data_IF_871232180179
#
_entry.id   IF_871232180179
#
_cell.length_a   1.000
_cell.length_b   1.000
_cell.length_c   1.000
_cell.angle_alpha   90.00
_cell.angle_beta   90.00
_cell.angle_gamma   90.00
#
_symmetry.space_group_name_H-M   'P 1'
#
loop_
_entity.id
_entity.type
_entity.pdbx_description
1 polymer ?
#
# COMPACT_ATOMS: atom_id res chain seq x y z
N UNK A 1 -30.14 -32.09 -34.43
CA UNK A 1 -30.63 -31.27 -35.47
C UNK A 1 -31.24 -29.75 -34.81
N UNK A 2 -30.53 -28.44 -35.39
CA UNK A 2 -31.38 -27.25 -34.79
C UNK A 2 -32.82 -27.24 -35.23
N UNK A 3 -33.39 -26.14 -34.81
CA UNK A 3 -34.71 -25.01 -35.07
C UNK A 3 -34.93 -24.66 -36.25
N UNK A 4 -33.54 -24.81 -36.82
CA UNK A 4 -33.27 -24.18 -38.57
C UNK A 4 -32.17 -24.31 -38.90
N UNK A 5 -32.64 -23.88 -40.65
CA UNK A 5 -31.63 -24.24 -41.89
C UNK A 5 -30.65 -23.00 -41.20
N UNK A 6 -29.01 -23.70 -41.38
CA UNK A 6 -28.03 -22.46 -40.93
C UNK A 6 -27.67 -22.05 -39.78
N UNK A 7 -28.63 -22.08 -38.92
CA UNK A 7 -28.50 -22.08 -37.25
C UNK A 7 -27.82 -22.99 -36.70
N UNK A 8 -26.29 -22.24 -35.93
CA UNK A 8 -25.58 -22.70 -34.74
C UNK A 8 -26.41 -23.10 -34.01
N UNK A 9 -26.46 -25.01 -33.47
CA UNK A 9 -27.01 -25.61 -32.28
C UNK A 9 -26.37 -25.06 -31.43
N UNK A 10 -26.88 -24.58 -30.31
CA UNK A 10 -26.21 -23.91 -28.85
C UNK A 10 -26.25 -25.18 -28.37
N UNK A 11 -26.52 -25.95 -28.60
CA UNK A 11 -26.22 -27.49 -27.60
C UNK A 11 -25.45 -28.72 -28.12
N UNK A 12 -25.31 -28.46 -29.88
CA UNK A 12 -24.17 -29.26 -30.40
C UNK A 12 -22.92 -29.11 -29.74
N UNK A 13 -22.45 -30.48 -29.40
CA UNK A 13 -21.12 -30.63 -28.83
C UNK A 13 -21.02 -31.79 -29.22
N UNK A 14 -19.54 -32.08 -29.32
CA UNK A 14 -18.84 -33.20 -29.05
C UNK A 14 -18.19 -33.56 -28.57
N UNK A 15 -18.91 -34.52 -27.86
CA UNK A 15 -18.03 -34.96 -26.24
C UNK A 15 -17.70 -36.09 -26.63
N UNK A 16 -16.20 -36.54 -26.33
CA UNK A 16 -15.36 -37.49 -26.31
C UNK A 16 -15.24 -38.27 -25.20
N UNK A 17 -16.45 -39.36 -24.53
CA UNK A 17 -16.37 -39.78 -23.45
C UNK A 17 -14.99 -41.26 -23.48
N UNK A 18 -13.70 -40.88 -23.12
CA UNK A 18 -12.83 -42.24 -23.69
C UNK A 18 -13.25 -42.83 -22.10
N UNK A 19 -13.18 -44.19 -22.65
CA UNK A 19 -13.10 -45.10 -21.58
C UNK A 19 -11.72 -45.49 -21.22
N UNK A 20 -11.11 -45.42 -20.03
CA UNK A 20 -10.02 -45.63 -19.27
C UNK A 20 -10.00 -47.68 -18.42
N UNK A 21 -9.72 -48.11 -19.34
CA UNK A 21 -9.55 -49.72 -18.85
C UNK A 21 -9.03 -50.52 -17.93
N UNK A 22 -8.50 -50.03 -16.37
CA UNK A 22 -8.33 -50.38 -15.22
C UNK A 22 -7.74 -49.58 -14.14
N UNK A 23 -6.99 -48.95 -14.89
CA UNK A 23 -5.64 -47.91 -14.00
C UNK A 23 -5.64 -46.46 -14.34
N UNK A 24 -6.44 -45.40 -13.49
CA UNK A 24 -5.96 -44.24 -13.30
C UNK A 24 -5.15 -43.91 -12.54
N UNK A 25 -4.04 -42.83 -13.70
CA UNK A 25 -2.63 -41.88 -12.82
C UNK A 25 -3.20 -41.69 -11.89
N UNK A 26 -2.22 -41.50 -10.78
CA UNK A 26 -2.42 -40.68 -9.75
C UNK A 26 -2.27 -39.31 -9.55
N UNK A 27 -3.09 -38.89 -9.10
CA UNK A 27 -3.49 -37.22 -8.99
C UNK A 27 -2.28 -36.42 -8.23
N UNK A 28 -1.15 -36.04 -8.44
CA UNK A 28 -0.45 -35.70 -7.87
C UNK A 28 0.11 -34.15 -7.36
N UNK A 29 -0.02 -34.25 -5.89
CA UNK A 29 0.08 -32.99 -5.03
C UNK A 29 1.53 -32.62 -4.90
N UNK A 30 2.18 -31.42 -4.77
CA UNK A 30 3.30 -31.20 -3.98
C UNK A 30 3.28 -29.86 -3.68
N UNK A 31 3.20 -29.27 -2.14
CA UNK A 31 3.87 -27.93 -1.10
C UNK A 31 5.25 -27.99 -0.84
N UNK A 32 5.72 -27.10 -0.85
CA UNK A 32 6.95 -26.56 -0.72
C UNK A 32 6.73 -25.44 0.59
N UNK A 33 6.94 -25.84 2.10
CA UNK A 33 6.57 -24.40 2.95
C UNK A 33 7.41 -22.85 2.24
N UNK A 34 8.68 -23.33 1.71
CA UNK A 34 9.48 -22.07 1.21
C UNK A 34 10.03 -22.34 -0.19
N UNK A 35 10.07 -21.62 -1.29
CA UNK A 35 9.91 -21.59 -2.49
C UNK A 35 11.64 -20.08 -2.51
N UNK A 36 11.75 -19.77 -1.71
CA UNK A 36 13.19 -18.92 -1.53
C UNK A 36 13.45 -18.65 -0.22
N UNK A 37 14.68 -18.21 -1.02
CA UNK A 37 15.28 -17.91 0.93
C UNK A 37 16.97 -17.83 0.91
N UNK A 38 17.58 -17.69 1.91
CA UNK A 38 19.17 -17.60 1.66
C UNK A 38 19.47 -19.00 1.76
N UNK A 39 21.36 -19.45 1.57
CA UNK A 39 21.30 -20.43 1.99
C UNK A 39 22.46 -20.87 3.40
N UNK A 40 22.24 -21.40 4.32
CA UNK A 40 21.28 -22.48 4.23
C UNK A 40 20.67 -22.43 4.36
N UNK A 41 19.11 -23.15 2.91
CA UNK A 41 17.85 -23.40 2.94
C UNK A 41 17.33 -24.26 3.34
N UNK A 42 16.58 -24.27 4.35
CA UNK A 42 15.97 -25.61 4.51
C UNK A 42 14.79 -25.79 4.05
N UNK A 43 14.03 -26.51 3.08
CA UNK A 43 12.44 -26.53 2.75
C UNK A 43 12.22 -27.76 3.34
N UNK A 44 10.31 -27.56 3.82
CA UNK A 44 9.83 -29.28 3.68
C UNK A 44 9.12 -29.46 2.57
N UNK A 45 8.89 -29.92 1.71
CA UNK A 45 8.07 -30.25 0.98
C UNK A 45 7.05 -31.50 1.25
N UNK A 46 5.78 -31.54 1.24
CA UNK A 46 4.68 -32.32 1.32
C UNK A 46 3.89 -32.43 0.32
N UNK A 47 3.30 -33.97 -0.09
CA UNK A 47 2.53 -34.36 -0.94
C UNK A 47 0.81 -34.74 -0.70
N UNK A 48 0.56 -34.03 0.70
CA UNK A 48 -0.60 -33.81 1.24
C UNK A 48 -1.42 -33.52 0.05
N UNK A 49 -2.54 -34.05 -0.54
CA UNK A 49 -3.48 -33.98 -1.39
C UNK A 49 -2.96 -35.00 -2.17
N UNK A 50 -2.20 -35.63 -2.84
CA UNK A 50 -2.01 -36.75 -3.43
C UNK A 50 -2.82 -37.92 -3.05
N UNK A 51 -3.63 -38.35 -4.35
CA UNK A 51 -4.74 -39.41 -4.11
C UNK A 51 -4.75 -40.73 -5.39
N UNK A 52 -4.53 -41.45 -5.18
CA UNK A 52 -5.17 -42.60 -6.34
C UNK A 52 -6.71 -42.81 -6.32
N UNK A 53 -7.30 -42.58 -7.28
CA UNK A 53 -8.97 -43.09 -7.34
C UNK A 53 -9.23 -44.22 -7.66
N UNK A 54 -8.29 -45.14 -7.72
CA UNK A 54 -8.65 -46.55 -7.79
C UNK A 54 -7.99 -47.14 -6.17
N UNK A 55 -7.34 -46.71 -5.02
CA UNK A 55 -7.39 -46.56 -3.77
C UNK A 55 -5.92 -47.71 -3.92
N UNK A 56 -4.68 -48.03 -5.55
CA UNK A 56 -4.08 -48.18 -4.90
C UNK A 56 -2.75 -47.89 -3.93
N UNK A 57 -1.94 -48.85 -3.28
CA UNK A 57 -0.63 -47.96 -3.04
C UNK A 57 0.31 -47.60 -3.47
N UNK A 58 0.96 -46.27 -3.14
CA UNK A 58 1.31 -45.07 -4.20
C UNK A 58 3.25 -44.89 -4.01
N UNK A 59 3.89 -45.41 -4.44
CA UNK A 59 4.93 -45.04 -4.17
C UNK A 59 5.86 -43.91 -4.76
N UNK A 60 6.54 -42.66 -3.64
CA UNK A 60 6.78 -41.74 -4.15
C UNK A 60 8.79 -41.62 -4.35
N UNK A 61 8.15 -41.02 -5.40
CA UNK A 61 10.55 -40.67 -5.79
C UNK A 61 10.07 -38.98 -5.95
N UNK A 62 11.44 -38.85 -5.80
CA UNK A 62 11.77 -36.86 -5.56
C UNK A 62 13.10 -37.02 -6.09
N UNK A 63 12.99 -36.34 -7.19
CA UNK A 63 14.26 -35.11 -8.35
C UNK A 63 14.48 -34.58 -8.08
N UNK A 64 15.68 -34.15 -7.90
CA UNK A 64 16.08 -32.61 -7.50
C UNK A 64 16.96 -32.15 -8.71
N UNK A 65 17.18 -31.26 -9.45
CA UNK A 65 18.02 -31.34 -10.68
C UNK A 65 18.01 -29.81 -10.26
N UNK A 66 19.38 -29.34 -11.12
CA UNK A 66 19.63 -27.81 -10.75
C UNK A 66 20.94 -27.46 -12.12
N UNK A 67 21.04 -26.38 -13.00
CA UNK A 67 21.90 -25.91 -13.68
C UNK A 67 23.17 -26.27 -13.44
N UNK A 68 23.61 -25.84 -11.81
CA UNK A 68 24.93 -26.23 -11.48
C UNK A 68 25.43 -27.71 -11.15
N UNK A 69 24.77 -28.51 -11.51
CA UNK A 69 24.90 -30.30 -11.59
C UNK A 69 24.14 -30.86 -12.76
N UNK A 70 24.75 -31.87 -12.92
CA UNK A 70 24.47 -32.68 -14.43
C UNK A 70 23.53 -33.45 -13.60
N UNK A 71 23.74 -34.13 -12.67
CA UNK A 71 23.29 -35.40 -11.66
C UNK A 71 22.47 -34.88 -10.95
N UNK A 72 20.97 -35.51 -11.20
CA UNK A 72 20.01 -35.24 -10.50
C UNK A 72 20.20 -35.84 -9.10
N UNK A 73 19.70 -35.18 -8.16
CA UNK A 73 19.60 -36.09 -6.67
C UNK A 73 18.31 -36.55 -6.46
N UNK A 74 18.21 -37.81 -5.85
CA UNK A 74 17.38 -39.00 -6.28
C UNK A 74 16.91 -39.01 -5.09
N UNK A 75 15.61 -39.33 -4.57
CA UNK A 75 15.23 -39.66 -3.24
C UNK A 75 13.57 -40.28 -3.43
N UNK A 76 13.18 -40.68 -1.97
CA UNK A 76 12.72 -41.49 -1.64
C UNK A 76 11.10 -40.91 -0.78
N UNK A 77 10.21 -41.94 -0.45
CA UNK A 77 9.16 -40.87 0.57
C UNK A 77 8.06 -40.32 0.66
N UNK A 78 6.96 -40.18 0.98
CA UNK A 78 5.97 -39.37 0.96
C UNK A 78 6.30 -38.10 1.39
N UNK A 79 6.76 -37.87 2.42
CA UNK A 79 7.19 -36.07 1.87
C UNK A 79 8.51 -35.94 2.32
N UNK A 80 9.41 -34.67 2.13
CA UNK A 80 10.72 -34.69 1.92
C UNK A 80 10.97 -33.33 2.65
N UNK A 81 11.96 -33.32 3.39
CA UNK A 81 12.97 -32.12 4.37
C UNK A 81 14.51 -32.53 2.97
N UNK A 82 14.82 -31.01 2.67
CA UNK A 82 16.14 -31.14 1.92
C UNK A 82 16.85 -29.40 2.04
N UNK A 83 17.85 -29.53 2.18
CA UNK A 83 18.50 -28.56 3.07
C UNK A 83 19.28 -27.77 2.11
N UNK A 84 18.59 -26.42 1.07
CA UNK A 84 19.84 -26.20 0.07
C UNK A 84 21.36 -25.41 0.39
N UNK A 85 22.39 -25.86 0.17
CA UNK A 85 23.30 -25.26 0.68
C UNK A 85 24.26 -24.28 -0.48
N UNK A 86 24.19 -24.41 -1.57
CA UNK A 86 24.53 -23.53 -2.85
C UNK A 86 23.57 -23.05 -3.38
N UNK A 87 23.84 -21.88 -3.61
CA UNK A 87 22.86 -20.75 -4.23
C UNK A 87 22.72 -21.62 -5.50
N UNK A 88 21.47 -20.99 -5.83
CA UNK A 88 21.21 -21.39 -7.51
C UNK A 88 19.37 -21.75 -7.52
N UNK A 89 19.09 -22.18 -8.53
CA UNK A 89 17.48 -22.34 -8.96
C UNK A 89 17.26 -24.16 -9.04
N UNK A 90 16.78 -24.49 -8.43
CA UNK A 90 16.07 -26.22 -8.03
C UNK A 90 15.12 -26.34 -8.65
N UNK A 91 15.20 -27.77 -9.38
CA UNK A 91 13.71 -28.21 -10.01
C UNK A 91 13.55 -29.14 -9.03
N UNK A 92 12.45 -29.43 -8.19
CA UNK A 92 11.94 -30.41 -7.50
C UNK A 92 11.12 -31.32 -7.95
N UNK A 93 11.04 -32.49 -8.46
CA UNK A 93 9.88 -33.04 -9.11
C UNK A 93 9.65 -34.72 -8.06
N UNK A 94 8.25 -34.40 -7.80
CA UNK A 94 7.79 -35.20 -7.44
C UNK A 94 7.07 -36.25 -8.45
N UNK A 95 7.47 -37.54 -8.33
CA UNK A 95 6.74 -38.34 -9.22
C UNK A 95 6.07 -39.51 -8.40
N UNK A 96 5.06 -39.42 -8.71
CA UNK A 96 4.39 -41.12 -8.05
C UNK A 96 3.98 -41.78 -8.27
N UNK A 97 3.80 -43.48 -8.75
CA UNK A 97 3.73 -44.24 -8.79
C UNK A 97 2.47 -44.82 -8.81
N UNK A 98 1.71 -45.82 -9.26
CA UNK A 98 0.64 -46.66 -8.28
C UNK A 98 1.53 -48.29 -8.99
N UNK A 99 0.28 -48.97 -8.03
CA UNK A 99 0.99 -50.43 -7.93
C UNK A 99 0.97 -51.15 -9.64
N UNK A 100 0.42 -50.52 -10.27
CA UNK A 100 0.21 -50.86 -11.68
C UNK A 100 1.02 -50.53 -12.90
N UNK A 101 1.85 -49.72 -12.30
CA UNK A 101 3.10 -49.08 -13.01
C UNK A 101 2.24 -47.84 -13.83
N UNK A 102 1.23 -46.77 -13.75
CA UNK A 102 1.05 -45.81 -14.11
C UNK A 102 1.55 -44.67 -13.09
N UNK A 103 2.15 -43.80 -13.62
CA UNK A 103 2.91 -42.27 -12.73
C UNK A 103 2.17 -41.07 -13.03
N UNK A 104 2.53 -40.01 -11.96
CA UNK A 104 2.23 -38.82 -12.23
C UNK A 104 3.48 -38.04 -12.19
N UNK A 105 3.36 -36.93 -12.37
CA UNK A 105 4.27 -35.82 -11.93
C UNK A 105 4.02 -34.51 -11.55
N UNK A 106 4.56 -33.94 -10.20
CA UNK A 106 4.24 -32.41 -10.40
C UNK A 106 5.87 -31.68 -9.94
N UNK A 107 5.77 -30.61 -10.74
CA UNK A 107 7.54 -29.73 -10.27
C UNK A 107 7.25 -28.79 -9.11
N UNK A 108 7.92 -28.11 -8.23
CA UNK A 108 8.10 -27.22 -7.60
C UNK A 108 9.54 -26.48 -7.96
N UNK A 109 9.43 -25.25 -8.34
CA UNK A 109 10.95 -24.71 -8.03
C UNK A 109 11.31 -23.57 -7.01
N UNK A 110 12.74 -24.17 -6.45
CA UNK A 110 12.80 -23.47 -5.09
C UNK A 110 14.19 -22.69 -5.70
N UNK A 111 14.30 -21.03 -5.10
CA UNK A 111 15.38 -20.42 -5.89
C UNK A 111 16.40 -20.24 -4.27
N UNK A 112 17.42 -20.65 -4.07
CA UNK A 112 18.59 -20.94 -3.19
C UNK A 112 19.51 -20.05 -2.93
N UNK A 113 19.73 -18.87 -2.00
CA UNK A 113 20.31 -17.93 -2.21
C UNK A 113 20.22 -16.76 -2.44
N UNK A 114 18.52 -15.87 -2.53
CA UNK A 114 18.39 -14.62 -2.58
C UNK A 114 17.05 -14.53 -1.84
N UNK A 115 17.25 -13.80 -0.27
CA UNK A 115 16.19 -13.82 0.46
C UNK A 115 15.68 -12.61 0.28
N UNK A 116 14.38 -12.34 0.44
CA UNK A 116 13.76 -11.09 0.32
C UNK A 116 14.34 -10.05 1.46
N UNK A 117 14.84 -8.94 1.06
CA UNK A 117 15.33 -7.89 2.17
C UNK A 117 14.17 -7.37 3.23
N UNK A 118 14.43 -7.29 4.45
CA UNK A 118 13.75 -6.55 5.73
C UNK A 118 13.69 -5.25 5.50
N UNK A 119 12.55 -4.72 5.53
CA UNK A 119 12.94 -3.03 6.11
C UNK A 119 12.04 -2.82 6.75
N UNK A 120 12.62 -2.17 8.28
CA UNK A 120 12.21 -1.58 9.49
C UNK A 120 12.11 -0.08 9.50
N UNK A 121 10.47 0.94 10.43
CA UNK A 121 10.46 2.11 9.79
C UNK A 121 9.69 1.98 11.09
N UNK A 122 10.76 2.97 12.02
CA UNK A 122 10.70 3.17 13.60
C UNK A 122 10.48 5.17 13.25
N UNK A 123 9.49 4.98 14.29
CA UNK A 123 9.53 7.20 14.72
C UNK A 123 9.23 7.24 16.33
N UNK A 124 9.99 8.31 16.46
CA UNK A 124 10.13 8.50 18.20
C UNK A 124 9.50 9.43 18.25
N UNK A 125 8.59 9.36 19.56
CA UNK A 125 7.44 9.98 19.73
C UNK A 125 6.24 9.06 20.03
N UNK A 126 5.37 10.03 19.36
CA UNK A 126 3.64 9.47 18.92
C UNK A 126 4.03 8.94 17.49
N UNK A 127 3.46 7.74 17.75
CA UNK A 127 3.76 6.62 16.76
C UNK A 127 1.66 6.80 15.60
N UNK A 128 1.12 7.15 16.10
CA UNK A 128 -0.10 7.27 15.65
C UNK A 128 -0.56 8.33 14.89
N UNK A 129 -0.01 9.66 15.45
CA UNK A 129 -0.16 10.83 14.98
C UNK A 129 0.65 11.58 14.60
N UNK A 130 1.37 12.89 13.32
CA UNK A 130 2.01 13.88 13.57
C UNK A 130 1.40 14.70 14.31
N UNK A 131 2.30 15.84 14.69
CA UNK A 131 2.03 16.68 15.35
C UNK A 131 2.61 18.26 14.52
N UNK A 132 1.76 18.87 14.27
CA UNK A 132 2.26 19.88 12.77
C UNK A 132 2.71 20.77 13.40
N UNK A 133 3.69 21.48 12.98
CA UNK A 133 5.07 22.46 13.11
C UNK A 133 6.32 21.63 14.08
N UNK A 134 6.05 20.68 15.15
CA UNK A 134 6.23 19.54 15.53
C UNK A 134 7.81 18.88 14.74
N UNK A 135 8.62 18.49 15.15
CA UNK A 135 9.60 17.58 14.36
C UNK A 135 9.33 16.53 15.11
N UNK A 136 9.03 15.26 14.45
CA UNK A 136 9.81 14.14 14.75
C UNK A 136 10.83 13.27 14.26
N UNK A 137 11.56 12.86 14.95
CA UNK A 137 12.45 11.41 14.45
C UNK A 137 12.08 10.43 14.10
N UNK A 138 12.61 9.71 12.91
CA UNK A 138 12.46 8.43 12.24
C UNK A 138 13.73 7.98 11.99
N UNK A 139 13.54 6.71 11.81
CA UNK A 139 14.82 5.73 11.49
C UNK A 139 14.35 4.39 10.70
N UNK A 140 14.98 4.29 9.80
CA UNK A 140 14.59 3.03 8.98
C UNK A 140 15.78 2.01 8.87
N UNK A 141 15.49 1.00 9.00
CA UNK A 141 16.67 0.29 8.98
C UNK A 141 16.66 -0.84 7.78
N UNK A 142 17.23 -1.52 6.89
CA UNK A 142 16.96 -2.67 6.08
C UNK A 142 18.47 -3.46 6.23
N UNK A 143 17.56 -5.14 6.08
CA UNK A 143 18.74 -5.83 6.33
C UNK A 143 18.11 -7.19 5.03
N UNK A 144 19.56 -7.36 4.67
CA UNK A 144 19.44 -8.36 3.63
C UNK A 144 20.15 -9.47 4.54
N UNK A 145 20.28 -10.80 3.74
CA UNK A 145 21.10 -11.70 4.92
C UNK A 145 22.27 -11.65 3.61
N UNK A 146 21.92 -11.69 2.51
CA UNK A 146 23.10 -11.56 0.96
C UNK A 146 24.10 -10.47 1.28
N UNK A 147 23.53 -9.40 1.24
CA UNK A 147 24.08 -7.78 1.19
C UNK A 147 24.32 -7.03 2.03
N UNK A 148 23.61 -7.66 3.20
CA UNK A 148 24.03 -6.95 4.58
C UNK A 148 22.79 -5.98 5.40
N UNK A 149 23.15 -4.83 6.00
CA UNK A 149 22.62 -4.16 6.47
C UNK A 149 22.76 -2.15 6.07
N UNK A 150 21.90 -1.70 6.42
CA UNK A 150 21.41 -0.34 6.22
C UNK A 150 20.68 0.25 7.29
N UNK A 151 20.83 1.43 8.13
CA UNK A 151 22.41 1.75 8.36
C UNK A 151 23.53 0.87 8.85
N UNK A 152 24.46 1.39 8.61
CA UNK A 152 25.88 0.57 9.40
C UNK A 152 26.85 -0.40 8.66
N UNK A 153 26.21 -1.31 7.57
CA UNK A 153 26.80 -2.06 6.95
C UNK A 153 27.80 -1.73 5.79
N UNK A 154 28.38 -2.14 4.71
CA UNK A 154 28.80 -2.14 3.35
C UNK A 154 27.70 -1.89 2.47
N UNK A 155 26.71 -1.23 2.85
CA UNK A 155 25.59 -1.60 1.38
C UNK A 155 25.50 0.46 1.58
N UNK A 156 25.90 0.86 0.33
CA UNK A 156 25.86 2.29 0.87
C UNK A 156 24.39 2.49 1.10
N UNK A 157 24.29 3.65 1.75
CA UNK A 157 22.84 4.42 2.54
C UNK A 157 21.85 4.32 1.26
N UNK A 158 22.72 5.30 0.33
CA UNK A 158 22.05 5.48 -1.11
C UNK A 158 21.06 4.77 -2.05
N UNK A 159 21.51 3.61 -1.47
CA UNK A 159 20.85 2.41 -2.27
C UNK A 159 18.96 1.95 -1.47
N UNK A 160 19.26 2.67 0.21
CA UNK A 160 18.08 2.74 0.56
C UNK A 160 17.07 3.80 0.13
N UNK A 161 15.98 4.01 -0.57
CA UNK A 161 15.08 4.53 -0.71
C UNK A 161 14.11 5.13 0.26
N UNK A 162 14.13 6.13 1.05
CA UNK A 162 13.48 6.71 1.59
C UNK A 162 12.90 8.05 1.46
N UNK A 163 11.88 8.23 1.74
CA UNK A 163 10.55 9.40 1.38
C UNK A 163 9.54 9.68 2.34
N UNK A 164 9.30 10.86 2.68
CA UNK A 164 8.16 11.47 4.00
C UNK A 164 7.24 12.28 2.68
N UNK A 165 6.03 11.92 2.79
CA UNK A 165 5.65 12.72 1.96
C UNK A 165 3.78 12.91 2.90
N UNK A 166 3.01 14.01 2.98
CA UNK A 166 1.77 13.89 3.22
C UNK A 166 0.73 13.54 2.25
N UNK A 167 -0.43 12.47 2.46
CA UNK A 167 -0.75 12.26 1.37
C UNK A 167 -2.38 12.73 0.71
N UNK A 168 -2.63 12.70 -0.03
CA UNK A 168 -3.86 13.38 -0.26
C UNK A 168 -4.60 12.34 0.60
N UNK A 169 -5.89 13.40 1.37
CA UNK A 169 -7.20 12.69 1.95
C UNK A 169 -8.02 12.25 0.59
N UNK A 170 -8.85 10.71 1.54
CA UNK A 170 -9.48 9.79 0.55
C UNK A 170 -10.71 11.00 -0.09
N UNK A 171 -10.91 11.71 0.28
CA UNK A 171 -11.91 12.26 0.06
C UNK A 171 -11.57 13.33 -1.59
N UNK A 172 -10.77 13.43 -1.77
CA UNK A 172 -9.79 13.91 -3.19
C UNK A 172 -9.65 12.49 -4.02
N UNK A 173 -10.05 11.34 -3.84
CA UNK A 173 -9.80 10.31 -4.42
C UNK A 173 -11.02 10.07 -5.44
N UNK A 174 -11.84 10.57 -5.03
CA UNK A 174 -13.30 10.57 -5.81
C UNK A 174 -13.96 11.89 -6.49
N UNK A 175 -12.93 12.25 -6.96
CA UNK A 175 -13.15 13.48 -8.03
C UNK A 175 -13.12 12.55 -9.50
N UNK A 176 -13.64 12.08 -10.49
CA UNK A 176 -13.56 11.34 -11.73
C UNK A 176 -12.22 12.22 -12.36
N UNK A 177 -11.50 13.20 -11.96
CA UNK A 177 -10.46 14.11 -12.62
C UNK A 177 -8.98 14.08 -12.49
N UNK A 178 -9.15 12.76 -11.08
CA UNK A 178 -8.37 12.81 -10.01
C UNK A 178 -7.51 11.30 -9.88
N UNK A 179 -8.18 10.62 -11.03
CA UNK A 179 -7.65 8.82 -10.93
C UNK A 179 -5.66 8.66 -11.11
N UNK A 180 -5.34 9.98 -10.98
CA UNK A 180 -3.73 9.66 -11.37
C UNK A 180 -2.66 10.00 -10.49
N UNK A 181 -3.54 9.63 -8.80
CA UNK A 181 -1.88 9.59 -7.76
C UNK A 181 -0.99 9.21 -7.99
N UNK A 182 -0.13 9.21 -6.90
CA UNK A 182 1.60 8.23 -7.37
C UNK A 182 1.26 6.70 -7.26
N UNK A 183 -0.16 6.12 -7.04
CA UNK A 183 0.11 4.98 -7.74
C UNK A 183 0.05 4.80 -9.14
N UNK A 184 -0.92 5.31 -9.83
CA UNK A 184 -1.04 5.63 -11.14
C UNK A 184 0.54 5.96 -11.96
N UNK A 185 1.07 6.83 -11.16
CA UNK A 185 2.43 7.81 -11.69
C UNK A 185 3.58 6.37 -11.64
N UNK A 186 3.42 5.16 -10.87
CA UNK A 186 4.46 4.56 -10.78
C UNK A 186 3.81 3.39 -12.13
N UNK A 187 2.78 3.55 -12.08
CA UNK A 187 2.25 2.23 -13.18
C UNK A 187 2.14 2.28 -14.27
N UNK A 188 2.20 3.91 -14.77
CA UNK A 188 2.10 4.46 -15.66
C UNK A 188 3.92 4.73 -16.21
N UNK A 189 4.81 4.63 -15.11
CA UNK A 189 6.31 4.46 -15.31
C UNK A 189 6.20 2.89 -15.57
N UNK A 190 5.98 2.02 -14.52
CA UNK A 190 6.76 0.53 -15.14
C UNK A 190 5.95 -0.08 -16.71
N UNK A 191 4.90 0.56 -16.96
CA UNK A 191 4.27 0.33 -18.32
C UNK A 191 5.16 0.83 -18.80
N UNK A 192 5.33 1.96 -18.92
CA UNK A 192 6.09 2.65 -20.20
C UNK A 192 7.66 1.33 -20.27
N UNK A 193 8.17 1.21 -19.25
CA UNK A 193 9.91 0.34 -18.87
C UNK A 193 9.55 -0.78 -19.33
N UNK A 194 8.47 -1.36 -19.45
CA UNK A 194 8.14 -2.44 -19.89
C UNK A 194 8.12 -2.33 -21.11
N UNK A 195 7.72 -1.50 -21.76
CA UNK A 195 7.37 -0.98 -23.51
C UNK A 195 8.42 -0.31 -24.34
N UNK A 196 8.60 -0.10 -25.20
CA UNK A 196 10.03 -0.02 -26.27
C UNK A 196 9.74 1.51 -25.86
N UNK A 197 8.75 1.86 -25.47
CA UNK A 197 9.25 3.98 -25.90
C UNK A 197 10.28 4.13 -25.60
N UNK A 198 11.59 4.14 -24.55
CA UNK A 198 12.63 4.35 -24.39
C UNK A 198 13.71 4.09 -25.26
N UNK A 199 13.39 3.27 -26.49
CA UNK A 199 13.96 3.08 -27.81
C UNK A 199 14.14 4.67 -28.90
N UNK A 200 13.14 5.31 -28.25
CA UNK A 200 12.78 6.30 -29.49
C UNK A 200 12.87 7.82 -28.59
N UNK A 201 12.23 7.60 -27.36
CA UNK A 201 12.33 8.60 -25.96
C UNK A 201 13.14 9.03 -25.13
N UNK A 202 13.71 9.74 -24.52
CA UNK A 202 14.32 10.12 -23.34
C UNK A 202 13.54 11.20 -22.62
N UNK A 203 14.27 11.16 -20.83
CA UNK A 203 13.38 11.92 -20.22
C UNK A 203 13.77 13.17 -20.56
N UNK A 204 14.69 13.58 -20.52
CA UNK A 204 15.43 15.05 -20.77
C UNK A 204 16.12 15.61 -21.96
N UNK A 205 16.14 14.49 -23.01
CA UNK A 205 16.91 15.16 -24.61
C UNK A 205 16.13 14.25 -25.58
N UNK A 206 15.96 15.09 -26.84
CA UNK A 206 15.61 14.73 -28.00
C UNK A 206 16.44 13.53 -28.39
N UNK A 207 16.12 12.07 -28.37
CA UNK A 207 16.62 10.73 -29.80
C UNK A 207 16.32 10.72 -31.02
N UNK A 208 14.79 10.12 -30.95
CA UNK A 208 14.24 9.97 -32.32
C UNK A 208 13.01 10.71 -31.86
N UNK A 209 12.09 10.67 -31.07
CA UNK A 209 11.02 11.78 -30.60
C UNK A 209 11.66 12.47 -29.82
N UNK A 210 10.62 13.34 -29.48
CA UNK A 210 10.97 14.61 -28.14
C UNK A 210 10.81 13.73 -26.97
N UNK A 211 12.10 14.32 -26.03
CA UNK A 211 12.02 14.38 -24.69
C UNK A 211 10.64 14.21 -24.04
N UNK A 212 10.18 13.72 -23.07
CA UNK A 212 9.15 13.25 -22.46
C UNK A 212 8.85 14.47 -21.22
N UNK A 213 10.05 15.18 -20.80
CA UNK A 213 9.80 16.73 -20.31
C UNK A 213 9.45 17.43 -21.60
N UNK A 214 9.83 17.62 -22.65
CA UNK A 214 9.18 18.66 -23.71
C UNK A 214 7.81 18.55 -24.06
N UNK A 215 7.57 16.59 -24.05
CA UNK A 215 5.95 16.66 -24.20
C UNK A 215 5.07 17.21 -23.11
N UNK A 216 5.62 17.31 -21.93
CA UNK A 216 4.99 17.44 -20.75
C UNK A 216 4.99 19.26 -20.47
N UNK A 217 6.15 20.26 -21.04
CA UNK A 217 5.88 21.20 -21.56
C UNK A 217 5.01 22.12 -22.50
N UNK A 218 4.72 20.77 -23.67
CA UNK A 218 3.72 21.32 -24.53
C UNK A 218 2.33 21.30 -24.02
N UNK A 219 2.20 20.32 -23.31
CA UNK A 219 0.74 19.27 -23.31
C UNK A 219 0.46 20.13 -21.47
N UNK A 220 -0.70 20.59 -21.86
CA UNK A 220 -2.29 20.75 -20.43
C UNK A 220 -1.73 19.39 -19.53
N UNK A 221 -1.94 19.27 -18.28
CA UNK A 221 -2.81 18.27 -17.79
C UNK A 221 -3.69 17.87 -17.30
N UNK A 222 -4.76 17.57 -18.60
CA UNK A 222 -6.21 17.40 -18.07
C UNK A 222 -7.02 16.07 -18.69
N UNK A 223 -8.08 15.44 -18.39
CA UNK A 223 -8.50 14.33 -19.16
C UNK A 223 -8.68 14.81 -20.57
N UNK A 224 -8.80 15.22 -21.41
CA UNK A 224 -9.08 15.22 -22.94
C UNK A 224 -7.66 15.29 -23.48
N UNK A 225 -6.90 15.76 -22.93
CA UNK A 225 -5.31 15.64 -23.25
C UNK A 225 -4.49 14.33 -23.26
N UNK A 226 -4.70 13.50 -21.54
CA UNK A 226 -4.73 12.35 -21.81
C UNK A 226 -5.29 11.62 -22.64
N UNK A 227 -6.76 11.33 -23.09
CA UNK A 227 -7.42 10.87 -23.66
C UNK A 227 -6.95 10.55 -25.22
N UNK A 228 -6.86 11.71 -26.06
CA UNK A 228 -6.32 12.71 -27.54
C UNK A 228 -4.68 11.88 -26.98
N UNK A 229 -3.59 11.78 -26.01
CA UNK A 229 -2.31 11.33 -26.88
C UNK A 229 -2.37 9.82 -26.33
N UNK A 230 -3.51 8.87 -25.43
CA UNK A 230 -3.35 8.14 -25.54
C UNK A 230 -3.69 7.13 -27.04
N UNK A 231 -4.90 7.67 -27.44
CA UNK A 231 -5.05 7.05 -28.43
C UNK A 231 -3.83 7.75 -29.99
N UNK A 232 -3.36 8.79 -29.61
CA UNK A 232 -2.28 9.11 -30.53
C UNK A 232 -1.39 7.80 -30.44
N UNK A 233 -0.89 7.57 -29.16
CA UNK A 233 0.14 6.46 -28.64
C UNK A 233 -0.22 5.19 -28.99
N UNK A 234 -1.38 4.51 -29.14
CA UNK A 234 -1.92 3.28 -29.70
C UNK A 234 -2.18 3.39 -31.19
N UNK A 235 -2.43 4.19 -31.92
CA UNK A 235 -2.70 4.39 -33.31
C UNK A 235 -1.48 4.81 -34.09
N UNK A 236 -0.40 5.56 -33.37
CA UNK A 236 0.78 5.69 -33.52
C UNK A 236 0.69 7.35 -34.43
N UNK A 237 1.57 8.00 -35.30
CA UNK A 237 1.33 9.00 -36.53
C UNK A 237 2.69 10.41 -36.60
N UNK A 238 2.23 10.99 -37.02
CA UNK A 238 3.82 12.50 -37.80
C UNK A 238 2.89 13.65 -37.09
N UNK A 239 3.89 14.65 -37.75
CA UNK A 239 3.33 16.49 -37.97
C UNK A 239 3.51 17.25 -36.92
N UNK A 240 3.44 16.59 -35.69
CA UNK A 240 3.29 17.54 -34.60
C UNK A 240 4.78 17.68 -34.00
N UNK A 241 5.52 17.29 -33.84
CA UNK A 241 7.31 17.25 -33.48
C UNK A 241 7.79 17.16 -34.79
N UNK A 242 8.03 17.49 -35.63
CA UNK A 242 8.85 16.89 -37.04
C UNK A 242 8.23 15.72 -37.84
N UNK A 243 9.54 15.63 -39.17
CA UNK A 243 8.59 14.61 -40.10
C UNK A 243 8.83 13.32 -39.61
N UNK A 244 9.66 12.63 -38.26
CA UNK A 244 9.56 11.37 -37.83
C UNK A 244 8.33 11.38 -37.61
N UNK A 245 8.16 9.68 -37.94
CA UNK A 245 6.84 9.36 -37.17
C UNK A 245 6.83 8.36 -36.09
N UNK A 246 6.16 8.66 -35.42
CA UNK A 246 5.75 7.76 -34.06
C UNK A 246 5.06 6.37 -34.22
N UNK A 247 5.35 5.27 -34.09
CA UNK A 247 5.18 4.03 -34.51
C UNK A 247 3.82 3.48 -33.66
N UNK A 248 2.56 3.29 -34.57
CA UNK A 248 1.92 2.64 -33.57
C UNK A 248 1.93 1.52 -32.68
N UNK A 249 0.94 1.32 -31.26
CA UNK A 249 1.03 0.68 -30.37
C UNK A 249 -0.36 -0.10 -30.31
N UNK A 250 -0.92 -0.85 -31.50
CA UNK A 250 -2.13 -1.00 -30.69
C UNK A 250 -2.29 -2.35 -30.21
N UNK A 251 -1.47 -3.12 -29.22
CA UNK A 251 -1.44 -4.09 -28.17
C UNK A 251 -1.46 -3.42 -27.24
N UNK A 252 -1.18 -2.04 -26.90
CA UNK A 252 -1.72 -1.30 -25.44
C UNK A 252 -2.91 -1.19 -25.46
N UNK A 253 -3.58 -1.36 -24.00
CA UNK A 253 -4.76 -1.46 -23.49
C UNK A 253 -4.78 0.17 -23.79
N UNK A 254 -6.60 0.79 -24.03
CA UNK A 254 -6.51 2.13 -23.49
C UNK A 254 -5.73 2.46 -22.38
N UNK A 255 -6.62 2.07 -21.41
CA UNK A 255 -6.23 2.39 -19.66
C UNK A 255 -4.67 2.17 -19.97
N UNK A 256 -3.88 1.30 -20.27
CA UNK A 256 -2.85 1.45 -20.01
C UNK A 256 -2.10 2.23 -20.65
N UNK A 257 -2.14 2.77 -21.94
CA UNK A 257 -1.99 3.92 -22.53
C UNK A 257 -2.16 5.39 -21.97
N UNK A 258 -3.55 5.44 -21.40
CA UNK A 258 -3.46 6.90 -20.49
C UNK A 258 -2.53 6.75 -19.34
N UNK A 259 -2.17 5.90 -18.21
CA UNK A 259 -1.14 5.50 -17.29
C UNK A 259 -0.43 6.27 -18.05
N UNK A 260 0.24 5.33 -19.26
CA UNK A 260 1.54 5.87 -19.58
C UNK A 260 1.68 7.44 -20.00
N UNK A 261 0.49 7.86 -20.31
CA UNK A 261 0.56 9.65 -21.19
C UNK A 261 0.44 10.32 -19.47
N UNK A 262 -0.35 10.24 -18.38
CA UNK A 262 -0.63 10.63 -17.08
C UNK A 262 0.77 10.51 -16.82
N UNK A 263 1.78 9.34 -16.61
CA UNK A 263 3.09 9.70 -15.86
C UNK A 263 4.00 10.57 -17.22
N UNK A 264 3.67 10.97 -18.41
CA UNK A 264 4.51 11.44 -19.22
C UNK A 264 3.95 13.22 -19.05
N UNK A 265 2.86 13.52 -19.27
CA UNK A 265 2.55 14.42 -18.99
C UNK A 265 2.99 15.39 -17.51
N UNK A 266 3.09 14.40 -16.34
CA UNK A 266 3.32 14.72 -15.07
C UNK A 266 4.76 14.61 -14.47
N UNK A 267 5.63 14.63 -15.84
CA UNK A 267 7.01 14.13 -15.77
C UNK A 267 8.05 15.70 -14.54
N UNK A 268 7.60 16.48 -14.86
CA UNK A 268 7.67 17.97 -14.69
C UNK A 268 7.02 18.18 -13.41
N UNK A 269 6.03 17.74 -12.97
CA UNK A 269 4.97 17.99 -11.79
C UNK A 269 5.60 17.16 -10.77
N UNK A 270 6.61 16.55 -11.16
CA UNK A 270 7.50 15.92 -9.90
C UNK A 270 8.04 17.39 -9.42
N UNK A 271 7.64 17.65 -7.99
CA UNK A 271 8.97 18.87 -7.63
C UNK A 271 10.11 17.78 -7.21
N UNK A 272 11.31 17.91 -7.42
CA UNK A 272 12.27 17.47 -8.00
C UNK A 272 12.32 16.11 -6.91
N UNK A 273 12.41 14.88 -6.89
CA UNK A 273 12.59 13.20 -6.59
C UNK A 273 12.82 14.25 -5.17
N UNK A 274 12.04 13.96 -3.78
CA UNK A 274 12.41 14.85 -2.86
C UNK A 274 13.63 13.92 -2.49
N UNK A 275 14.80 14.49 -2.07
CA UNK A 275 15.94 13.76 -2.19
C UNK A 275 15.59 12.68 -1.22
N UNK A 276 16.44 11.29 -1.62
CA UNK A 276 16.56 10.03 -1.24
C UNK A 276 16.95 10.64 0.42
N UNK A 277 16.06 11.21 1.37
CA UNK A 277 16.21 10.64 2.75
C UNK A 277 16.88 9.99 3.06
N UNK A 278 18.53 10.40 4.11
CA UNK A 278 18.85 9.83 5.05
C UNK A 278 18.57 9.01 5.91
N UNK A 279 18.81 7.29 5.83
CA UNK A 279 18.08 6.62 6.48
C UNK A 279 17.65 6.80 8.29
N UNK A 280 17.80 8.12 8.76
CA UNK A 280 17.73 8.69 10.36
C UNK A 280 17.71 9.83 9.96
N UNK A 281 16.78 10.98 10.62
CA UNK A 281 16.63 12.25 10.52
C UNK A 281 15.36 12.44 11.09
N UNK A 282 15.29 14.17 10.72
CA UNK A 282 14.36 14.49 11.60
C UNK A 282 13.49 15.03 10.65
N UNK A 283 11.88 14.89 10.65
CA UNK A 283 11.02 15.47 10.02
C UNK A 283 10.08 16.71 10.73
N UNK A 284 9.95 17.55 9.80
CA UNK A 284 8.14 18.15 10.61
C UNK A 284 7.30 18.76 9.08
N UNK A 285 6.08 18.59 10.12
CA UNK A 285 5.09 18.99 9.27
C UNK A 285 4.26 19.81 8.83
N UNK A 286 4.22 21.05 8.34
CA UNK A 286 3.92 21.94 8.40
C UNK A 286 2.54 22.55 8.84
N UNK A 287 1.90 21.77 8.13
CA UNK A 287 0.21 21.75 8.07
C UNK A 287 -0.56 20.36 8.42
N UNK A 288 -1.80 20.44 8.83
CA UNK A 288 -2.92 19.32 8.83
C UNK A 288 -3.46 18.44 8.11
N UNK A 289 -2.51 18.74 6.59
CA UNK A 289 -3.26 18.77 5.58
C UNK A 289 -3.67 17.18 4.91
N UNK A 290 -3.49 16.10 5.94
CA UNK A 290 -3.76 15.03 5.88
C UNK A 290 -2.83 13.48 6.16
N UNK A 291 -3.13 12.58 6.20
CA UNK A 291 -1.84 11.39 6.96
C UNK A 291 -0.54 11.38 6.16
N UNK A 292 0.60 11.14 6.87
CA UNK A 292 2.09 11.73 6.49
C UNK A 292 2.23 9.87 6.42
N UNK A 293 2.50 9.51 4.87
CA UNK A 293 3.55 7.74 4.72
C UNK A 293 5.20 8.52 4.44
N UNK A 294 5.43 7.56 5.56
CA UNK A 294 7.40 7.27 5.61
C UNK A 294 7.37 5.98 4.45
N UNK A 295 7.48 6.12 3.38
CA UNK A 295 7.98 5.23 2.60
C UNK A 295 9.45 4.73 2.36
N UNK A 296 9.70 3.82 2.22
CA UNK A 296 10.88 3.08 2.33
C UNK A 296 10.98 1.53 1.54
N UNK A 297 12.14 1.83 0.56
CA UNK A 297 12.01 0.89 -0.45
C UNK A 297 13.37 0.60 -0.33
N UNK A 298 13.70 -0.99 -1.23
CA UNK A 298 15.03 -1.27 -1.14
C UNK A 298 15.02 -2.80 -2.55
N UNK A 299 15.95 -2.54 -3.41
CA UNK A 299 16.37 -3.54 -4.31
C UNK A 299 17.64 -4.12 -3.78
N UNK A 300 17.86 -5.39 -3.71
CA UNK A 300 19.38 -6.36 -3.65
C UNK A 300 19.53 -5.94 -4.85
N UNK A 301 20.85 -7.03 -4.82
CA UNK A 301 21.60 -7.20 -6.04
C UNK A 301 21.33 -8.22 -6.92
N UNK A 302 20.51 -9.41 -6.24
CA UNK A 302 20.25 -11.04 -6.68
C UNK A 302 21.41 -11.57 -6.74
N UNK A 303 21.54 -12.42 -7.02
CA UNK A 303 22.65 -13.85 -7.64
C UNK A 303 22.58 -14.15 -8.69
N UNK A 304 23.65 -14.96 -9.94
CA UNK A 304 23.69 -15.03 -10.57
C UNK A 304 22.99 -16.51 -10.96
N UNK A 305 21.89 -16.25 -11.72
CA UNK A 305 20.58 -17.52 -12.14
C UNK A 305 18.83 -16.81 -11.17
N UNK A 306 19.17 -15.85 -9.98
CA UNK A 306 17.95 -15.28 -9.36
C UNK A 306 18.37 -13.97 -9.72
N UNK A 307 17.15 -13.73 -10.09
CA UNK A 307 17.24 -12.02 -10.33
C UNK A 307 16.41 -11.06 -8.82
N UNK A 308 16.80 -10.29 -9.20
CA UNK A 308 16.91 -9.22 -7.80
C UNK A 308 15.83 -8.92 -7.39
N UNK A 309 15.40 -9.15 -5.56
CA UNK A 309 14.37 -9.04 -4.81
C UNK A 309 14.39 -7.64 -3.93
N UNK A 310 13.02 -7.26 -4.43
CA UNK A 310 12.51 -5.35 -4.27
C UNK A 310 11.54 -6.08 -3.32
N UNK A 311 11.85 -4.65 -2.17
CA UNK A 311 10.19 -4.98 -0.98
C UNK A 311 10.11 -3.26 -0.53
N UNK A 312 8.88 -2.99 -0.39
CA UNK A 312 8.63 -1.52 0.02
C UNK A 312 7.83 -1.44 1.28
N UNK A 313 8.03 -0.83 1.89
CA UNK A 313 7.37 -0.63 3.82
C UNK A 313 7.06 0.64 3.45
N UNK A 314 5.77 1.20 4.32
CA UNK A 314 4.90 2.35 4.41
C UNK A 314 4.80 2.59 5.95
N UNK A 315 5.05 3.36 6.68
CA UNK A 315 4.08 3.75 8.10
C UNK A 315 3.99 5.29 7.94
N UNK A 316 2.41 4.70 8.21
CA UNK A 316 1.42 5.82 8.07
C UNK A 316 1.05 6.88 9.17
N UNK A 317 1.37 8.02 9.62
CA UNK A 317 0.92 8.70 11.02
C UNK A 317 -0.03 9.45 10.17
N UNK A 318 -1.13 9.52 11.15
CA UNK A 318 -2.58 9.71 10.95
C UNK A 318 -2.81 11.36 11.33
N UNK A 319 -3.38 12.08 10.53
CA UNK A 319 -3.66 13.47 11.17
C UNK A 319 -3.98 13.75 12.18
N UNK A 320 -3.26 14.80 12.44
CA UNK A 320 -4.03 15.21 13.77
C UNK A 320 -4.85 15.89 14.51
N UNK A 321 -6.05 16.08 12.95
CA UNK A 321 -7.46 16.49 13.59
C UNK A 321 -8.42 15.13 13.35
N UNK A 322 -9.09 15.08 14.53
CA UNK A 322 -9.93 14.13 14.35
C UNK A 322 -11.75 14.95 14.45
N UNK A 323 -12.01 14.06 14.18
CA UNK A 323 -13.55 14.14 13.72
C UNK A 323 -14.34 13.89 15.10
N UNK A 324 -15.25 15.26 15.67
CA UNK A 324 -15.86 15.15 16.65
C UNK A 324 -16.44 13.09 16.89
N UNK A 325 -16.92 13.29 15.86
CA UNK A 325 -18.54 12.05 15.92
C UNK A 325 -17.42 10.87 15.73
N UNK A 326 -16.29 10.36 15.74
CA UNK A 326 -15.97 9.14 15.82
C UNK A 326 -15.57 9.02 16.97
N UNK A 327 -15.53 9.71 18.16
CA UNK A 327 -15.24 9.47 19.32
C UNK A 327 -16.32 8.65 19.71
N UNK A 328 -16.45 7.84 21.09
CA UNK A 328 -17.86 7.37 21.77
C UNK A 328 -18.69 8.40 22.35
N UNK A 329 -19.46 8.58 22.22
CA UNK A 329 -20.71 9.93 22.70
C UNK A 329 -21.27 9.13 23.65
N UNK A 330 -20.97 9.51 24.91
CA UNK A 330 -21.81 9.94 26.10
C UNK A 330 -22.80 10.84 26.64
N UNK A 331 -24.05 10.92 26.47
CA UNK A 331 -24.96 12.52 27.00
C UNK A 331 -25.74 12.79 26.16
N UNK A 332 -26.17 13.87 25.85
CA UNK A 332 -27.06 14.49 25.34
C UNK A 332 -26.43 15.13 23.90
N UNK A 333 -26.12 14.14 22.95
CA UNK A 333 -25.67 14.59 22.00
C UNK A 333 -26.56 14.64 20.68
N UNK A 334 -26.44 15.22 19.32
CA UNK A 334 -27.14 14.85 18.27
C UNK A 334 -26.03 14.81 17.29
N UNK A 335 -26.05 14.10 16.01
CA UNK A 335 -25.27 14.23 15.29
C UNK A 335 -25.65 14.71 14.12
N UNK A 336 -25.01 15.46 13.43
CA UNK A 336 -25.43 15.94 11.89
C UNK A 336 -24.47 15.81 10.46
N UNK A 337 -25.12 14.96 10.06
CA UNK A 337 -23.93 14.33 8.93
C UNK A 337 -23.97 15.63 8.09
N UNK A 338 -22.55 16.54 7.66
CA UNK A 338 -22.44 17.24 6.36
C UNK A 338 -22.21 16.27 5.38
N UNK A 339 -21.86 17.46 4.00
CA UNK A 339 -21.98 16.60 2.83
C UNK A 339 -20.12 16.15 2.88
N UNK A 340 -19.47 15.22 2.34
CA UNK A 340 -18.39 14.64 1.91
C UNK A 340 -17.79 14.66 3.51
N UNK A 341 -18.39 13.51 4.22
CA UNK A 341 -17.87 12.86 5.01
C UNK A 341 -17.79 13.35 6.70
N UNK A 342 -17.80 14.75 6.20
CA UNK A 342 -17.44 15.62 7.33
C UNK A 342 -18.97 15.74 8.44
N UNK A 343 -18.71 15.72 9.39
CA UNK A 343 -19.81 15.19 10.69
C UNK A 343 -19.91 16.56 11.90
N UNK A 344 -20.63 17.17 12.38
CA UNK A 344 -21.02 18.01 13.73
C UNK A 344 -21.56 17.45 14.83
N UNK A 345 -20.97 17.24 15.56
CA UNK A 345 -21.86 16.53 17.16
C UNK A 345 -22.31 18.18 17.71
N UNK A 346 -23.37 18.03 17.90
CA UNK A 346 -24.68 19.21 19.08
C UNK A 346 -24.30 18.52 20.19
N UNK A 347 -23.91 19.37 21.08
CA UNK A 347 -24.38 19.54 22.51
C UNK A 347 -25.01 20.31 22.78
N UNK A 348 -26.10 19.25 23.57
CA UNK A 348 -27.80 19.93 23.86
C UNK A 348 -27.73 20.21 25.28
N UNK A 349 -27.24 19.43 26.25
CA UNK A 349 -27.25 19.65 27.64
C UNK A 349 -25.76 19.67 28.31
N UNK A 350 -25.04 18.19 27.92
CA UNK A 350 -23.57 17.92 28.69
C UNK A 350 -23.61 16.27 27.65
N UNK A 351 -22.52 16.49 27.94
CA UNK A 351 -22.18 14.83 27.52
C UNK A 351 -20.77 14.84 27.02
N UNK A 352 -20.50 13.58 26.99
CA UNK A 352 -18.79 13.07 26.62
C UNK A 352 -18.60 12.58 25.16
N UNK A 353 -17.39 13.18 24.76
CA UNK A 353 -16.34 12.09 24.21
C UNK A 353 -15.57 11.75 24.12
N UNK A 354 -15.48 10.65 23.74
CA UNK A 354 -14.49 9.60 24.66
C UNK A 354 -13.53 9.17 23.01
N UNK A 355 -12.04 9.73 22.91
CA UNK A 355 -11.25 8.66 22.49
C UNK A 355 -10.41 7.87 23.19
N UNK A 356 -10.64 6.35 22.71
CA UNK A 356 -9.98 5.13 23.64
C UNK A 356 -8.58 5.18 23.02
N UNK A 357 -7.33 4.81 23.76
CA UNK A 357 -6.51 4.16 23.43
C UNK A 357 -5.63 5.21 22.48
N UNK A 358 -5.79 6.67 22.79
CA UNK A 358 -5.45 7.62 21.89
C UNK A 358 -3.80 7.58 22.13
N UNK A 359 -3.12 7.80 21.40
CA UNK A 359 -2.05 8.19 21.68
C UNK A 359 -1.21 9.49 21.87
N UNK A 360 -1.18 10.10 22.84
CA UNK A 360 -0.85 11.18 23.16
C UNK A 360 0.31 12.27 23.64
N UNK A 361 1.50 10.88 23.44
CA UNK A 361 2.62 11.20 23.59
C UNK A 361 2.74 12.75 22.80
N UNK A 362 3.72 13.50 23.64
CA UNK A 362 4.06 14.69 22.95
C UNK A 362 3.47 15.81 22.43
N UNK A 363 1.92 15.72 22.82
CA UNK A 363 0.92 16.76 22.80
C UNK A 363 0.65 17.43 24.00
N UNK A 364 0.63 18.86 23.76
CA UNK A 364 0.87 19.91 24.43
C UNK A 364 -0.76 20.64 24.53
N UNK A 365 -2.04 20.22 24.17
CA UNK A 365 -2.74 20.70 24.09
C UNK A 365 -3.67 20.22 22.91
N UNK A 366 -5.46 20.68 23.11
CA UNK A 366 -6.27 20.58 22.08
C UNK A 366 -6.95 21.77 21.45
N UNK A 367 -6.79 21.90 20.48
CA UNK A 367 -7.73 22.92 20.19
C UNK A 367 -9.25 22.21 19.30
N UNK A 368 -10.19 22.60 20.20
CA UNK A 368 -11.55 22.06 19.50
C UNK A 368 -12.35 23.35 19.09
N UNK A 369 -12.40 22.45 17.82
CA UNK A 369 -13.56 23.76 16.95
C UNK A 369 -14.62 23.53 17.56
N UNK A 370 -15.54 24.59 17.66
CA UNK A 370 -16.89 25.11 18.14
C UNK A 370 -17.85 25.91 17.34
N UNK A 371 -18.93 26.13 17.29
CA UNK A 371 -19.97 26.82 16.91
C UNK A 371 -20.90 27.15 17.80
N UNK A 372 -20.96 28.57 18.08
CA UNK A 372 -22.24 29.00 18.77
C UNK A 372 -22.90 30.04 18.34
N UNK A 373 -23.44 29.62 17.44
CA UNK A 373 -24.42 30.40 16.36
C UNK A 373 -25.42 31.52 17.58
N UNK A 374 -25.57 32.46 17.14
CA UNK A 374 -26.36 33.47 18.36
C UNK A 374 -27.47 33.26 19.49
N UNK A 375 -27.83 32.02 18.61
CA UNK A 375 -29.60 31.65 19.85
C UNK A 375 -28.76 30.38 20.24
N UNK A 376 -27.23 29.89 20.70
CA UNK A 376 -26.85 29.17 21.89
C UNK A 376 -26.47 29.54 22.94
N UNK A 377 -25.97 28.86 23.66
CA UNK A 377 -25.68 29.56 25.06
C UNK A 377 -24.69 29.49 25.17
N UNK A 378 -23.38 28.49 24.81
CA UNK A 378 -21.88 28.52 25.06
C UNK A 378 -22.13 27.57 26.60
N UNK A 379 -20.85 26.85 27.09
CA UNK A 379 -20.65 26.33 28.05
C UNK A 379 -19.16 25.91 28.25
N UNK A 380 -18.99 24.68 29.03
CA UNK A 380 -17.62 24.55 29.80
C UNK A 380 -17.47 22.80 29.05
N UNK A 381 -15.92 23.45 28.42
CA UNK A 381 -14.86 21.92 28.30
C UNK A 381 -14.39 21.43 29.61
N UNK A 382 -13.97 20.43 29.34
CA UNK A 382 -12.68 19.59 30.67
C UNK A 382 -12.31 18.57 29.70
N UNK A 383 -10.85 18.24 29.66
CA UNK A 383 -10.33 17.59 29.28
C UNK A 383 -9.80 16.32 30.35
N UNK A 384 -10.08 15.33 30.50
CA UNK A 384 -9.68 14.12 31.31
C UNK A 384 -8.81 12.98 30.79
N UNK A 385 -8.01 12.56 31.85
CA UNK A 385 -7.73 11.61 30.83
C UNK A 385 -8.07 9.53 31.85
N UNK A 386 -8.14 8.61 31.10
CA UNK A 386 -8.03 7.33 31.79
C UNK A 386 -9.82 7.22 31.95
N UNK A 387 -10.21 8.15 32.61
CA UNK A 387 -11.84 8.10 33.34
C UNK A 387 -12.64 9.37 33.40
N UNK A 388 -13.93 8.98 33.42
CA UNK A 388 -14.59 10.42 33.70
C UNK A 388 -14.32 11.64 34.78
N UNK A 389 -13.68 10.79 35.91
CA UNK A 389 -13.43 11.99 36.85
C UNK A 389 -11.91 11.63 37.05
N UNK A 390 -11.16 11.49 36.20
CA UNK A 390 -9.66 10.94 35.98
C UNK A 390 -9.07 12.51 36.24
N UNK A 391 -7.29 12.18 36.00
CA UNK A 391 -6.85 13.69 35.90
C UNK A 391 -7.75 14.89 35.34
N UNK A 392 -7.96 15.80 35.75
CA UNK A 392 -8.20 17.34 34.47
C UNK A 392 -6.91 17.61 34.58
N UNK A 393 -6.53 17.72 32.57
CA UNK A 393 -5.83 18.61 32.23
C UNK A 393 -5.47 19.84 31.88
N UNK A 394 -6.91 20.03 31.39
CA UNK A 394 -7.12 21.38 31.13
C UNK A 394 -8.94 21.90 31.15
N UNK A 395 -9.26 22.93 30.84
CA UNK A 395 -10.74 23.47 31.17
C UNK A 395 -10.86 24.97 30.47
N UNK A 396 -11.75 25.12 29.24
CA UNK A 396 -12.73 26.22 28.83
C UNK A 396 -14.01 26.67 28.77
N UNK A 397 -13.53 28.14 28.99
CA UNK A 397 -15.30 28.05 28.77
C UNK A 397 -15.67 28.80 27.13
N UNK A 398 -16.79 28.54 26.63
CA UNK A 398 -17.30 28.82 25.12
C UNK A 398 -18.88 29.85 25.39
N UNK A 399 -17.95 30.73 24.80
CA UNK A 399 -18.98 32.20 24.50
C UNK A 399 -20.26 31.87 23.02
N UNK A 400 -20.92 32.99 23.18
CA UNK A 400 -21.44 32.95 22.41
C UNK A 400 -20.97 33.88 20.87
N UNK A 401 -21.98 33.11 19.64
CA UNK A 401 -21.16 34.04 18.55
C UNK A 401 -20.01 33.64 17.56
N UNK A 402 -19.56 32.14 18.32
CA UNK A 402 -18.66 31.35 17.62
C UNK A 402 -19.32 30.62 15.84
N UNK A 403 -18.33 31.07 15.45
CA UNK A 403 -18.36 30.49 14.33
C UNK A 403 -16.56 29.62 13.71
N UNK A 404 -17.43 27.76 13.70
CA UNK A 404 -15.55 27.03 13.49
C UNK A 404 -14.95 27.34 14.00
N UNK A 405 -14.64 28.20 15.70
CA UNK A 405 -13.53 29.19 15.97
C UNK A 405 -12.90 27.63 17.07
N UNK A 406 -11.54 27.79 16.41
CA UNK A 406 -11.00 26.74 17.68
C UNK A 406 -11.09 27.47 19.08
N UNK A 407 -11.17 26.27 19.87
CA UNK A 407 -11.18 27.31 21.50
C UNK A 407 -9.76 26.18 21.96
N UNK A 408 -8.97 26.76 22.43
CA UNK A 408 -7.26 25.82 22.88
C UNK A 408 -7.60 25.64 24.30
N UNK A 409 -7.24 24.16 24.50
CA UNK A 409 -6.95 24.01 25.89
C UNK A 409 -5.50 23.49 25.92
N UNK A 410 -4.56 24.21 26.14
CA UNK A 410 -3.20 24.21 26.67
C UNK A 410 -2.97 22.94 28.09
N UNK A 411 -2.38 21.87 27.91
CA UNK A 411 -1.72 20.93 28.93
C UNK A 411 -0.82 21.24 28.93
N UNK A 412 -0.34 20.42 30.52
CA UNK A 412 1.70 20.03 30.41
C UNK A 412 1.53 18.83 29.07
N UNK A 413 2.70 18.85 28.83
CA UNK A 413 3.18 17.48 27.76
C UNK A 413 2.57 16.07 28.03
N UNK A 414 1.89 15.59 27.19
CA UNK A 414 1.58 14.24 27.49
C UNK A 414 2.11 12.93 27.13
N UNK A 415 2.16 12.08 27.47
CA UNK A 415 2.92 10.60 27.32
C UNK A 415 1.90 9.90 27.18
N UNK A 416 1.91 8.84 26.10
CA UNK A 416 1.73 7.06 25.95
C UNK A 416 0.06 7.62 25.61
N UNK A 417 -0.40 6.42 25.80
CA UNK A 417 -1.73 5.68 25.12
C UNK A 417 -2.60 5.98 26.18
N UNK A 418 -3.72 6.77 25.97
CA UNK A 418 -4.75 7.19 27.37
C UNK A 418 -5.66 6.73 26.61
N UNK A 419 -6.80 6.94 27.36
CA UNK A 419 -8.12 7.23 26.93
C UNK A 419 -8.72 8.88 27.28
N UNK A 420 -9.22 9.42 26.31
CA UNK A 420 -9.07 10.92 26.57
C UNK A 420 -10.60 11.23 26.65
N UNK A 421 -10.76 11.77 27.21
CA UNK A 421 -12.33 12.37 27.68
C UNK A 421 -12.44 13.98 27.43
N UNK A 422 -13.30 14.03 26.77
CA UNK A 422 -14.02 15.71 26.32
C UNK A 422 -15.54 15.59 27.50
N UNK A 423 -15.49 16.54 28.11
CA UNK A 423 -16.88 16.16 28.96
C UNK A 423 -17.30 17.98 28.53
N UNK A 424 -18.22 18.04 28.52
CA UNK A 424 -19.37 19.39 27.90
C UNK A 424 -19.78 19.59 28.65
N UNK A 425 -20.30 20.59 29.31
CA UNK A 425 -21.33 20.90 30.26
C UNK A 425 -21.70 21.88 30.47
N UNK A 426 -23.22 22.81 30.64
CA UNK A 426 -23.55 23.69 30.49
C UNK A 426 -24.30 24.45 32.09
N UNK A 427 -23.84 25.83 32.61
CA UNK A 427 -24.49 26.59 33.17
C UNK A 427 -26.22 27.00 33.39
N UNK A 428 -27.02 26.63 32.51
CA UNK A 428 -28.12 26.62 32.50
C UNK A 428 -28.84 25.79 31.46
N UNK A 429 -30.16 25.19 32.52
CA UNK A 429 -30.88 24.33 32.31
C UNK A 429 -31.92 24.16 30.91
N UNK A 430 -31.65 25.12 30.08
CA UNK A 430 -32.27 25.30 29.20
C UNK A 430 -31.45 25.68 27.69
N UNK A 431 -31.73 24.60 26.89
CA UNK A 431 -30.39 23.48 26.73
C UNK A 431 -30.34 24.71 24.61
N UNK A 432 -29.18 24.14 24.52
CA UNK A 432 -28.27 24.73 23.60
C UNK A 432 -27.09 25.01 23.26
N UNK A 433 -25.90 23.74 24.04
CA UNK A 433 -24.62 24.95 24.57
C UNK A 433 -23.83 24.87 23.20
N UNK A 434 -23.27 23.96 22.14
CA UNK A 434 -22.19 24.26 20.82
C UNK A 434 -22.39 22.93 19.88
N UNK A 435 -22.00 23.13 18.64
CA UNK A 435 -21.62 22.46 17.95
C UNK A 435 -20.32 22.08 17.99
N UNK A 436 -19.84 20.83 18.11
CA UNK A 436 -18.20 20.65 18.15
C UNK A 436 -18.27 19.37 16.61
N UNK A 437 -17.20 19.94 15.94
CA UNK A 437 -16.68 19.88 14.19
C UNK A 437 -15.71 18.80 14.18
N UNK A 438 -14.74 19.15 15.28
CA UNK A 438 -13.24 18.67 15.43
C UNK A 438 -12.75 18.94 16.50
N UNK A 439 -11.69 17.72 16.93
CA UNK A 439 -10.58 18.34 17.84
C UNK A 439 -9.07 17.84 17.36
N UNK A 440 -8.30 18.92 17.24
CA UNK A 440 -7.11 18.53 16.51
C UNK A 440 -6.12 18.82 17.75
N UNK A 441 -5.16 17.69 17.67
CA UNK A 441 -4.06 17.74 18.56
C UNK A 441 -2.76 18.68 18.46
N UNK A 442 -2.40 19.27 19.26
CA UNK A 442 -1.37 20.37 19.68
C UNK A 442 -0.26 20.02 20.04
N UNK A 443 1.22 20.00 19.32
CA UNK A 443 2.34 20.00 19.98
C UNK A 443 2.62 21.64 20.49
N UNK A 444 3.86 21.37 21.36
CA UNK A 444 4.74 22.72 21.10
C UNK A 444 4.57 23.89 20.56
#
# INVERSE_FOLDING_TARGET
YGQGWFTQNNDAQLVRVSYNAGNRKPNVVVKADKTEGAVPLKVNFSSAGTDDFDKDELIYKWSITTSLSKTPVQLKGKDLTYSFLKKGVYKIKLTVTDAKGAASSQVVTVKAGNETPVIDIKVTGNQTYYLPGNAFAYAVTMRDKEDGIIPGGKIPSSKLKVNIAVEPDEDQENKPGHQYGPESFATGKALMLKSDCKACHDDTRKIIGPAYKTIAAKYTYDEATVEKLAVKVINGGNGVWGEMSMSAHPQLPKEDAKAIVSYILNITSIPAQPENLPAKGSYIVADASGPVAIKAAYTDRGVPGIPPASVQKILLLQSPVIQAASGKLEGDFQVYGKRRGRSAVFVKKTGTIIFENMDVTGVHGFDINVSTPNQMNGGKIEIRLDKPDGQLLATATVGKGLERSPVTLTTKPLTGKHNVYFIFSGTDSRENLFFVDNITLKGK
#
